data_IF_390513829735
#
_entry.id   IF_390513829735
#
_cell.length_a   1.000
_cell.length_b   1.000
_cell.length_c   1.000
_cell.angle_alpha   90.00
_cell.angle_beta   90.00
_cell.angle_gamma   90.00
#
_symmetry.space_group_name_H-M   'P 1'
#
loop_
_entity.id
_entity.type
_entity.pdbx_description
1 polymer ?
#
# COMPACT_ATOMS: atom_id res chain seq x y z
N UNK A 1 11.17 -40.43 -5.73
CA UNK A 1 11.10 -39.73 -4.49
C UNK A 1 9.60 -39.02 -4.58
N UNK A 2 8.65 -38.92 -3.35
CA UNK A 2 7.20 -38.68 -3.98
C UNK A 2 6.96 -37.69 -2.35
N UNK A 3 7.31 -36.05 -3.08
CA UNK A 3 6.84 -35.24 -2.12
C UNK A 3 5.54 -34.32 -2.76
N UNK A 4 4.58 -34.03 -1.31
CA UNK A 4 3.88 -33.20 -1.53
C UNK A 4 4.32 -32.13 -0.78
N UNK A 5 4.05 -30.84 -1.55
CA UNK A 5 3.88 -29.12 -1.01
C UNK A 5 2.40 -28.97 -0.67
N UNK A 6 2.43 -28.64 0.64
CA UNK A 6 0.96 -27.92 1.19
C UNK A 6 1.12 -26.85 1.45
N UNK A 7 -0.17 -25.67 1.44
CA UNK A 7 -0.07 -24.24 1.77
C UNK A 7 -1.13 -24.46 2.62
N UNK A 8 -1.06 -24.57 4.05
CA UNK A 8 -2.12 -24.42 4.83
C UNK A 8 -2.14 -22.61 5.28
N UNK A 9 -3.59 -22.32 5.47
CA UNK A 9 -3.90 -20.77 6.05
C UNK A 9 -4.33 -20.56 7.52
N UNK A 10 -3.44 -19.83 8.09
CA UNK A 10 -4.36 -19.87 9.90
C UNK A 10 -4.69 -18.77 9.88
N UNK A 11 -5.64 -18.80 10.46
CA UNK A 11 -6.60 -16.88 11.02
C UNK A 11 -6.83 -16.70 12.31
N UNK A 12 -6.43 -15.77 12.69
CA UNK A 12 -6.77 -14.84 13.95
C UNK A 12 -7.79 -13.64 13.71
N UNK A 13 -8.61 -13.42 14.81
CA UNK A 13 -9.15 -12.12 14.84
C UNK A 13 -8.67 -11.68 16.24
N UNK A 14 -8.58 -9.89 16.14
CA UNK A 14 -8.48 -9.75 17.63
C UNK A 14 -10.01 -9.03 17.73
N UNK A 15 -10.50 -8.87 18.98
CA UNK A 15 -12.21 -8.58 19.36
C UNK A 15 -12.36 -7.92 20.49
N UNK A 16 -13.25 -6.52 20.10
CA UNK A 16 -13.74 -6.29 21.47
C UNK A 16 -14.70 -7.04 22.17
N UNK A 17 -14.36 -6.99 23.34
CA UNK A 17 -14.76 -7.70 23.93
C UNK A 17 -16.16 -7.04 25.56
N UNK A 18 -16.42 -7.67 26.18
CA UNK A 18 -16.85 -6.46 26.84
C UNK A 18 -15.79 -6.29 28.43
N UNK A 19 -15.07 -6.75 28.79
CA UNK A 19 -14.05 -6.51 29.19
C UNK A 19 -13.20 -5.74 28.68
N UNK A 20 -12.78 -5.22 27.49
CA UNK A 20 -11.80 -4.47 26.65
C UNK A 20 -11.89 -5.46 25.10
N UNK A 21 -10.72 -4.18 24.62
CA UNK A 21 -10.49 -4.82 23.45
C UNK A 21 -9.24 -5.78 23.36
N UNK A 22 -9.22 -6.66 22.60
CA UNK A 22 -7.95 -7.73 21.81
C UNK A 22 -6.73 -6.97 21.44
N UNK A 23 -5.90 -7.36 21.91
CA UNK A 23 -4.42 -6.28 21.19
C UNK A 23 -3.76 -7.65 20.91
N UNK A 24 -3.05 -7.39 19.63
CA UNK A 24 -2.10 -8.18 19.30
C UNK A 24 -0.80 -7.76 19.53
N UNK A 25 -0.17 -8.27 19.98
CA UNK A 25 1.44 -7.70 21.17
C UNK A 25 2.25 -9.10 21.11
N UNK A 26 3.27 -8.56 21.32
CA UNK A 26 4.69 -9.24 21.74
C UNK A 26 4.83 -9.32 22.74
N UNK A 27 4.52 -8.90 24.16
CA UNK A 27 3.84 -8.97 25.07
C UNK A 27 3.08 -10.15 25.69
N UNK A 28 3.49 -11.18 25.75
CA UNK A 28 2.60 -12.33 26.21
C UNK A 28 3.31 -12.54 28.11
N UNK A 29 2.15 -12.45 28.35
CA UNK A 29 2.37 -13.45 29.61
C UNK A 29 2.23 -14.82 29.80
N UNK A 30 3.55 -14.92 30.72
CA UNK A 30 3.65 -16.36 30.87
C UNK A 30 4.76 -17.21 29.88
N UNK A 31 4.89 -16.16 28.56
CA UNK A 31 5.93 -16.79 27.62
C UNK A 31 7.24 -16.54 27.47
N UNK A 32 8.00 -17.64 27.21
CA UNK A 32 9.59 -17.88 27.52
C UNK A 32 10.30 -17.05 25.98
N UNK A 33 11.49 -16.27 26.46
CA UNK A 33 12.21 -15.85 25.01
C UNK A 33 12.16 -16.92 24.00
N UNK A 34 12.20 -18.16 24.29
CA UNK A 34 12.47 -18.68 23.26
C UNK A 34 11.07 -18.80 22.16
N UNK A 35 10.24 -18.58 22.95
CA UNK A 35 8.33 -18.54 22.40
C UNK A 35 8.55 -17.61 21.15
N UNK A 36 9.27 -16.17 21.75
CA UNK A 36 9.08 -15.12 21.25
C UNK A 36 10.09 -15.14 20.00
N UNK A 37 10.93 -15.58 19.80
CA UNK A 37 11.84 -15.28 19.35
C UNK A 37 11.74 -15.49 17.93
N UNK A 38 10.57 -15.56 17.20
CA UNK A 38 10.54 -15.68 15.97
C UNK A 38 9.06 -14.57 16.00
N UNK A 39 8.59 -14.13 17.13
CA UNK A 39 7.91 -12.75 16.48
C UNK A 39 8.65 -11.70 16.68
N UNK A 40 7.80 -10.39 15.72
CA UNK A 40 8.58 -9.45 15.66
C UNK A 40 7.69 -8.12 16.69
N UNK A 41 7.98 -7.24 16.86
CA UNK A 41 8.00 -5.75 17.97
C UNK A 41 6.41 -5.89 17.88
N UNK A 42 5.35 -5.99 16.91
CA UNK A 42 4.23 -6.17 17.04
C UNK A 42 3.23 -7.43 16.92
N UNK A 43 4.08 -8.47 17.49
CA UNK A 43 3.48 -9.66 18.04
C UNK A 43 3.44 -10.72 16.58
N UNK A 44 4.02 -10.29 15.66
CA UNK A 44 3.69 -11.06 14.60
C UNK A 44 4.77 -11.74 14.44
N UNK A 45 4.76 -12.98 13.62
CA UNK A 45 5.81 -13.98 13.20
C UNK A 45 6.63 -13.89 12.03
N UNK A 46 7.69 -13.32 11.48
CA UNK A 46 8.60 -13.03 10.36
C UNK A 46 8.10 -13.53 9.02
N UNK A 47 7.95 -13.42 7.65
CA UNK A 47 8.42 -14.46 6.38
C UNK A 47 9.35 -14.62 6.45
N UNK A 48 9.39 -15.86 6.04
CA UNK A 48 10.65 -16.76 6.22
C UNK A 48 10.71 -17.63 7.19
N UNK A 49 10.56 -17.25 8.26
CA UNK A 49 10.43 -18.18 9.48
C UNK A 49 9.98 -19.19 9.47
N UNK A 50 11.03 -20.18 9.68
CA UNK A 50 10.63 -21.99 10.06
C UNK A 50 10.29 -21.72 11.62
N UNK A 51 8.89 -22.63 11.29
CA UNK A 51 7.78 -22.74 12.83
C UNK A 51 7.49 -24.34 12.76
N UNK A 52 7.88 -24.29 13.79
CA UNK A 52 7.23 -26.17 14.22
C UNK A 52 5.76 -26.00 15.20
N UNK A 53 5.67 -26.92 15.58
CA UNK A 53 4.37 -27.24 16.46
C UNK A 53 5.10 -26.38 17.84
N UNK A 54 3.53 -25.74 18.62
CA UNK A 54 3.63 -24.97 19.64
C UNK A 54 4.04 -23.18 19.58
N UNK A 55 4.83 -23.12 18.12
CA UNK A 55 5.32 -21.79 18.45
C UNK A 55 4.21 -20.48 17.88
N UNK A 56 4.07 -19.44 18.64
CA UNK A 56 3.84 -18.83 18.45
C UNK A 56 3.63 -18.04 16.58
N UNK A 57 2.56 -17.82 15.79
CA UNK A 57 2.52 -17.25 14.64
C UNK A 57 2.10 -15.88 15.12
N UNK A 58 0.88 -15.38 16.06
CA UNK A 58 0.11 -14.39 16.13
C UNK A 58 0.18 -14.16 17.64
N UNK A 59 1.23 -13.15 18.40
CA UNK A 59 0.33 -13.00 19.85
C UNK A 59 -0.46 -12.13 20.12
N UNK A 60 -1.46 -12.84 20.78
CA UNK A 60 -2.78 -12.20 20.83
C UNK A 60 -3.43 -12.18 22.54
N UNK A 61 -3.41 -11.11 23.46
CA UNK A 61 -3.89 -10.66 24.57
C UNK A 61 -5.20 -10.76 24.54
N UNK A 62 -6.11 -11.04 25.30
CA UNK A 62 -7.39 -10.95 25.92
C UNK A 62 -7.34 -10.66 27.45
N UNK A 63 -8.24 -9.01 27.43
CA UNK A 63 -8.29 -9.00 29.22
C UNK A 63 -9.43 -9.77 29.43
N UNK A 64 -8.90 -10.13 30.83
CA UNK A 64 -9.70 -10.91 31.91
C UNK A 64 -10.33 -10.15 32.93
N UNK A 65 -11.54 -10.35 33.08
CA UNK A 65 -11.94 -9.96 34.40
C UNK A 65 -11.61 -10.02 35.85
N UNK A 66 -11.53 -8.87 36.48
CA UNK A 66 -11.11 -8.87 38.01
C UNK A 66 -11.83 -10.23 38.70
N UNK A 67 -10.79 -10.95 38.75
CA UNK A 67 -11.33 -12.21 39.57
C UNK A 67 -10.56 -12.09 40.80
N UNK A 68 -11.17 -12.11 42.27
CA UNK A 68 -10.69 -11.97 43.52
C UNK A 68 -9.65 -12.71 43.46
N UNK A 69 -8.16 -12.31 43.72
CA UNK A 69 -7.23 -11.85 44.00
C UNK A 69 -7.14 -13.19 45.48
N UNK A 70 -5.83 -13.97 44.95
CA UNK A 70 -5.00 -14.63 46.79
C UNK A 70 -4.62 -13.61 47.56
N UNK A 71 -4.70 -13.92 48.83
CA UNK A 71 -4.18 -13.02 49.30
C UNK A 71 -2.52 -12.90 49.48
N UNK A 72 -2.32 -13.89 48.70
CA UNK A 72 -0.55 -14.21 47.98
C UNK A 72 -0.56 -13.45 46.59
N UNK A 73 -1.63 -12.96 45.80
CA UNK A 73 -1.34 -12.59 44.91
C UNK A 73 -1.33 -10.96 45.04
N UNK A 74 -2.02 -10.82 46.45
CA UNK A 74 -2.76 -9.41 46.57
C UNK A 74 -1.26 -9.02 46.89
N UNK A 75 -0.56 -9.59 47.87
CA UNK A 75 1.05 -9.47 48.15
C UNK A 75 2.00 -9.26 47.67
N UNK A 76 1.94 -10.22 46.35
CA UNK A 76 3.43 -10.18 45.20
C UNK A 76 2.39 -8.58 44.51
N UNK A 77 1.74 -8.43 44.12
CA UNK A 77 1.26 -6.68 43.30
C UNK A 77 2.01 -5.64 44.45
N UNK A 78 1.59 -5.66 45.46
CA UNK A 78 2.40 -5.15 46.53
C UNK A 78 3.48 -4.44 46.34
N UNK A 79 4.28 -5.45 46.45
CA UNK A 79 5.86 -5.74 46.60
C UNK A 79 6.27 -5.36 44.71
N UNK A 80 5.74 -6.24 44.09
CA UNK A 80 6.61 -5.91 42.41
C UNK A 80 5.45 -4.84 41.70
N UNK A 81 4.98 -3.91 42.07
CA UNK A 81 4.30 -2.64 41.32
C UNK A 81 3.97 -3.01 40.19
N UNK A 82 4.09 -4.55 39.14
CA UNK A 82 3.82 -4.74 38.27
C UNK A 82 2.49 -5.15 38.32
N UNK A 83 1.66 -4.52 37.30
CA UNK A 83 0.34 -4.68 36.76
C UNK A 83 0.88 -6.26 35.99
N UNK A 84 0.12 -6.82 37.07
CA UNK A 84 -0.05 -8.53 36.95
C UNK A 84 -0.79 -8.50 35.66
N UNK A 85 -0.07 -9.29 34.21
CA UNK A 85 -0.61 -8.26 33.10
C UNK A 85 -2.63 -8.65 33.34
N UNK A 86 -3.35 -8.58 33.68
CA UNK A 86 -4.63 -8.67 33.59
C UNK A 86 -5.06 -9.13 32.43
N UNK A 87 -4.31 -9.77 31.51
CA UNK A 87 -4.56 -9.81 30.23
C UNK A 87 -4.74 -11.77 30.14
N UNK A 88 -4.84 -12.48 29.36
CA UNK A 88 -4.48 -13.84 29.10
C UNK A 88 -3.88 -13.80 27.58
N UNK A 89 -3.15 -15.15 27.76
CA UNK A 89 -2.69 -14.94 26.59
C UNK A 89 -3.38 -16.20 25.27
N UNK A 90 -4.15 -15.58 24.48
CA UNK A 90 -5.18 -16.32 23.27
C UNK A 90 -4.63 -16.13 21.76
N UNK A 91 -2.97 -16.87 21.80
CA UNK A 91 -2.03 -16.59 20.75
C UNK A 91 -2.47 -17.58 19.63
N UNK A 92 -2.29 -17.12 18.69
CA UNK A 92 -2.06 -18.71 17.36
C UNK A 92 -0.85 -18.57 17.40
N UNK A 93 -1.18 -20.19 17.68
CA UNK A 93 0.22 -20.77 17.46
C UNK A 93 -0.23 -22.24 16.79
N UNK A 94 1.14 -22.93 16.33
CA UNK A 94 1.39 -24.01 15.31
C UNK A 94 -0.16 -24.90 15.83
N UNK A 95 -0.58 -25.69 15.06
CA UNK A 95 -1.15 -26.80 15.38
C UNK A 95 -0.76 -28.31 15.80
N UNK A 96 -0.30 -28.92 16.50
CA UNK A 96 0.46 -30.55 16.82
C UNK A 96 0.61 -31.12 15.61
N UNK A 97 1.56 -31.51 15.50
CA UNK A 97 2.05 -32.28 13.66
C UNK A 97 2.22 -31.40 12.52
N UNK A 98 2.05 -30.18 12.46
CA UNK A 98 2.12 -29.07 11.66
C UNK A 98 3.79 -28.60 11.91
N UNK A 99 4.59 -28.69 10.79
CA UNK A 99 5.95 -28.00 10.65
C UNK A 99 5.99 -27.43 9.17
N UNK A 100 6.73 -26.11 9.38
CA UNK A 100 6.76 -25.54 8.29
C UNK A 100 7.47 -23.61 7.78
N UNK A 101 7.34 -23.49 7.01
CA UNK A 101 8.02 -22.10 6.69
C UNK A 101 6.80 -20.83 6.33
N UNK A 102 6.90 -19.63 7.05
CA UNK A 102 5.97 -18.97 6.99
C UNK A 102 6.11 -17.67 5.42
N UNK A 103 5.47 -18.88 4.36
CA UNK A 103 5.74 -17.72 3.44
C UNK A 103 4.84 -16.36 3.05
N UNK A 104 3.80 -16.05 3.49
CA UNK A 104 3.20 -15.03 3.16
C UNK A 104 2.02 -14.40 4.87
N UNK A 105 2.04 -12.72 5.21
CA UNK A 105 1.15 -12.66 6.21
C UNK A 105 0.58 -11.59 5.69
N UNK A 106 -0.49 -11.34 5.43
CA UNK A 106 -1.93 -10.36 5.60
C UNK A 106 -2.57 -9.97 7.06
N UNK A 107 -2.12 -8.74 6.65
CA UNK A 107 -2.53 -7.82 8.23
C UNK A 107 -4.16 -7.05 7.69
N UNK A 108 -5.19 -7.67 8.31
CA UNK A 108 -6.57 -6.84 7.97
C UNK A 108 -6.98 -5.41 9.62
N UNK A 109 -7.16 -4.41 9.28
CA UNK A 109 -6.86 -3.14 10.04
C UNK A 109 -8.73 -2.58 9.90
N UNK A 110 -9.49 -2.97 10.29
CA UNK A 110 -10.47 -2.18 10.57
C UNK A 110 -10.36 -0.70 10.53
N UNK A 111 -11.61 -0.21 9.95
CA UNK A 111 -11.53 1.74 9.62
C UNK A 111 -11.88 1.91 11.38
N UNK A 112 -10.53 2.88 11.78
CA UNK A 112 -10.77 4.08 12.64
C UNK A 112 -9.70 3.12 14.15
N UNK A 113 -9.41 2.08 13.69
CA UNK A 113 -8.29 1.55 14.98
C UNK A 113 -6.74 2.03 14.62
N UNK A 114 -6.00 2.55 15.50
CA UNK A 114 -4.60 3.35 15.19
C UNK A 114 -4.07 2.21 14.64
N UNK A 115 -3.48 2.66 13.46
CA UNK A 115 -2.26 1.21 12.62
C UNK A 115 -1.77 1.76 13.70
N UNK A 116 -0.74 0.48 13.48
CA UNK A 116 0.55 0.15 13.60
C UNK A 116 1.65 0.53 12.81
N UNK A 117 2.79 0.36 13.41
CA UNK A 117 3.80 0.75 12.53
C UNK A 117 4.40 0.12 11.46
N UNK A 118 4.37 -1.58 11.65
CA UNK A 118 4.26 -2.49 10.54
C UNK A 118 3.08 -1.88 9.25
N UNK A 119 1.67 -1.95 9.86
CA UNK A 119 0.74 -1.62 9.19
C UNK A 119 0.66 -0.49 8.17
N UNK A 120 1.06 0.69 9.23
CA UNK A 120 1.31 1.74 8.17
C UNK A 120 2.60 1.73 7.12
N UNK A 121 4.14 0.87 7.48
CA UNK A 121 4.24 0.56 6.76
C UNK A 121 4.03 -0.35 5.32
N UNK A 122 3.97 -1.36 5.32
CA UNK A 122 2.66 -2.06 4.20
C UNK A 122 2.01 -0.68 3.25
N UNK A 123 0.90 -0.26 4.33
CA UNK A 123 0.47 0.78 3.43
C UNK A 123 0.74 1.71 2.60
N UNK A 124 2.11 2.30 3.41
CA UNK A 124 3.20 3.18 2.36
C UNK A 124 3.48 2.54 0.94
N UNK A 125 4.29 1.29 1.70
CA UNK A 125 4.61 0.68 0.40
C UNK A 125 3.64 0.19 -0.94
N UNK A 126 2.63 0.05 -0.45
CA UNK A 126 1.87 -0.28 -1.32
C UNK A 126 1.15 0.90 -2.05
N UNK A 127 1.20 1.94 -1.30
CA UNK A 127 0.97 3.86 -2.12
C UNK A 127 2.39 4.13 -3.39
N UNK A 128 3.22 3.77 -2.71
CA UNK A 128 4.81 3.91 -3.17
C UNK A 128 4.32 3.11 -4.81
N UNK A 129 4.26 2.11 -4.50
CA UNK A 129 4.14 1.08 -5.88
C UNK A 129 3.11 1.49 -7.06
N UNK A 130 1.89 1.87 -6.20
CA UNK A 130 0.85 2.42 -7.28
C UNK A 130 1.52 3.68 -7.61
N UNK A 131 1.84 4.73 -6.87
CA UNK A 131 2.36 5.88 -6.92
C UNK A 131 3.02 6.18 -8.20
N UNK A 132 4.35 4.54 -8.39
CA UNK A 132 5.20 5.04 -9.62
C UNK A 132 4.27 3.94 -10.73
N UNK A 133 3.66 3.53 -10.78
CA UNK A 133 2.41 2.90 -12.05
C UNK A 133 1.92 4.14 -12.29
N UNK A 134 1.11 4.90 -11.68
CA UNK A 134 0.77 5.92 -12.29
C UNK A 134 1.95 6.85 -12.94
N UNK A 135 3.05 7.57 -12.51
CA UNK A 135 4.08 8.14 -13.04
C UNK A 135 4.64 7.46 -14.52
N UNK A 136 4.77 6.02 -14.47
CA UNK A 136 5.19 5.41 -15.64
C UNK A 136 4.00 5.23 -16.58
N UNK A 137 2.51 5.40 -16.30
CA UNK A 137 1.41 5.85 -17.29
C UNK A 137 1.26 6.83 -17.79
N UNK A 138 1.58 8.18 -16.74
CA UNK A 138 1.68 8.88 -17.39
C UNK A 138 2.41 9.73 -18.26
N UNK A 139 3.87 9.23 -17.76
CA UNK A 139 4.83 9.42 -18.37
C UNK A 139 4.78 8.87 -20.22
N UNK A 140 4.47 7.67 -20.36
CA UNK A 140 4.16 6.97 -21.53
C UNK A 140 3.11 7.76 -22.09
N UNK A 141 1.81 8.23 -21.54
CA UNK A 141 0.84 9.25 -22.13
C UNK A 141 1.70 10.49 -22.81
N UNK A 142 2.12 11.00 -21.97
CA UNK A 142 3.05 12.42 -22.03
C UNK A 142 3.53 12.30 -23.63
N UNK A 143 4.39 11.16 -23.36
CA UNK A 143 5.50 10.73 -24.06
C UNK A 143 4.54 10.86 -25.81
N UNK A 144 3.48 9.73 -25.61
CA UNK A 144 2.91 9.72 -26.97
C UNK A 144 2.00 10.62 -27.44
N UNK A 145 1.09 11.47 -26.68
CA UNK A 145 0.72 12.41 -27.22
C UNK A 145 1.66 13.65 -28.11
N UNK A 146 2.86 13.85 -27.16
CA UNK A 146 3.63 14.54 -27.70
C UNK A 146 4.72 14.63 -29.05
N UNK A 147 4.54 12.99 -28.96
CA UNK A 147 5.23 12.43 -30.37
C UNK A 147 4.06 12.42 -31.83
N UNK A 148 2.84 12.24 -31.22
CA UNK A 148 1.32 12.54 -32.20
C UNK A 148 1.42 13.86 -32.51
N UNK A 149 1.23 14.92 -31.28
CA UNK A 149 1.46 16.39 -31.95
C UNK A 149 2.45 16.51 -32.84
N UNK A 150 3.31 16.26 -32.19
CA UNK A 150 4.72 16.71 -33.23
C UNK A 150 4.30 16.24 -34.49
N UNK A 151 4.08 15.38 -35.11
CA UNK A 151 3.71 14.51 -36.46
C UNK A 151 2.42 15.18 -37.22
N UNK A 152 1.45 15.62 -36.15
CA UNK A 152 0.41 16.58 -36.92
C UNK A 152 0.85 18.26 -37.39
N UNK A 153 1.99 18.82 -36.54
CA UNK A 153 2.95 20.29 -36.50
C UNK A 153 3.67 20.19 -37.97
N UNK A 154 4.68 19.37 -38.13
CA UNK A 154 5.54 19.04 -38.70
C UNK A 154 5.16 19.39 -40.39
N UNK A 155 5.49 20.30 -40.77
CA UNK A 155 5.37 20.85 -42.29
C UNK A 155 4.45 21.67 -42.19
N UNK A 156 3.46 22.36 -41.20
CA UNK A 156 2.40 22.73 -41.34
C UNK A 156 2.99 24.19 -41.23
N UNK A 157 1.85 25.68 -41.64
CA UNK A 157 2.43 26.65 -41.64
C UNK A 157 2.00 27.50 -40.55
N UNK A 158 2.91 27.62 -39.57
CA UNK A 158 2.76 28.91 -37.89
C UNK A 158 2.06 29.71 -38.19
N UNK A 159 1.23 29.87 -36.87
CA UNK A 159 0.50 31.12 -36.51
C UNK A 159 1.24 31.68 -35.63
N UNK A 160 0.62 31.22 -34.13
CA UNK A 160 1.04 31.75 -33.39
C UNK A 160 1.38 30.71 -32.06
N UNK A 161 1.75 30.98 -30.91
CA UNK A 161 1.46 29.84 -29.54
C UNK A 161 2.87 29.50 -29.03
N UNK A 162 4.17 30.30 -29.69
CA UNK A 162 5.90 30.11 -29.58
C UNK A 162 6.40 31.36 -29.94
N UNK A 163 7.48 31.33 -29.60
CA UNK A 163 8.23 32.85 -29.40
C UNK A 163 9.58 32.20 -30.74
N UNK A 164 9.78 31.05 -30.87
CA UNK A 164 11.27 30.56 -31.71
C UNK A 164 10.48 30.25 -32.81
N UNK A 165 9.15 30.77 -33.17
CA UNK A 165 8.77 30.58 -34.88
C UNK A 165 8.36 31.72 -35.11
N UNK A 166 8.97 32.04 -36.43
CA UNK A 166 8.42 33.26 -37.39
C UNK A 166 7.35 32.70 -38.08
N UNK A 167 5.82 34.05 -37.82
CA UNK A 167 4.91 34.05 -38.38
C UNK A 167 5.02 33.52 -39.96
N UNK A 168 3.84 32.68 -40.39
CA UNK A 168 4.00 31.69 -41.56
C UNK A 168 5.21 31.07 -42.13
N UNK A 169 5.99 30.67 -41.18
CA UNK A 169 7.00 29.56 -41.70
C UNK A 169 6.29 28.44 -41.08
N UNK A 170 7.19 27.42 -42.00
CA UNK A 170 6.89 26.24 -41.56
C UNK A 170 7.58 25.33 -40.56
N UNK A 171 7.24 24.47 -39.65
CA UNK A 171 7.20 24.06 -38.70
C UNK A 171 8.10 22.66 -39.33
N UNK A 172 9.78 22.93 -38.33
CA UNK A 172 10.85 21.91 -38.98
C UNK A 172 10.60 20.79 -38.05
N UNK A 173 11.00 19.80 -38.21
CA UNK A 173 11.12 18.37 -37.21
C UNK A 173 11.97 18.91 -36.07
N UNK A 174 13.04 19.71 -36.14
CA UNK A 174 14.30 19.81 -34.95
C UNK A 174 14.30 20.88 -34.08
N UNK A 175 12.97 22.07 -34.44
CA UNK A 175 12.79 22.89 -33.97
C UNK A 175 11.59 22.38 -32.63
N UNK A 176 10.78 21.49 -33.03
CA UNK A 176 9.41 20.90 -32.48
C UNK A 176 10.06 19.61 -31.39
N UNK A 177 11.14 19.18 -31.93
CA UNK A 177 12.11 18.14 -31.07
C UNK A 177 12.18 18.48 -29.59
N UNK A 178 12.70 19.44 -29.34
CA UNK A 178 13.33 20.44 -28.96
C UNK A 178 11.82 20.93 -27.42
N UNK A 179 10.96 21.10 -27.81
CA UNK A 179 9.68 21.85 -27.21
C UNK A 179 9.05 20.83 -26.24
N UNK A 180 8.52 21.05 -25.05
CA UNK A 180 7.76 20.29 -23.38
C UNK A 180 6.20 20.12 -24.31
N UNK A 181 5.50 19.50 -23.85
CA UNK A 181 3.92 19.36 -24.54
C UNK A 181 3.09 20.60 -24.41
N UNK A 182 3.50 21.39 -23.44
CA UNK A 182 2.96 22.20 -22.75
C UNK A 182 3.13 23.49 -24.05
N UNK A 183 4.11 23.83 -24.87
CA UNK A 183 4.67 24.34 -25.81
C UNK A 183 3.74 23.85 -27.07
N UNK A 184 3.99 22.61 -27.41
CA UNK A 184 3.50 21.91 -28.09
C UNK A 184 1.78 22.45 -28.47
N UNK A 185 0.95 22.16 -27.26
CA UNK A 185 -0.13 22.44 -27.05
C UNK A 185 -0.53 23.98 -27.74
N UNK A 186 0.36 24.76 -27.17
CA UNK A 186 0.29 26.31 -27.66
C UNK A 186 -0.14 26.76 -28.69
N UNK A 187 0.98 25.88 -29.54
CA UNK A 187 1.05 25.95 -31.20
C UNK A 187 -0.49 26.19 -32.16
N UNK A 188 -0.94 27.02 -32.80
CA UNK A 188 -1.67 27.60 -33.65
C UNK A 188 -0.86 27.51 -35.21
N UNK A 189 -1.84 26.81 -35.88
CA UNK A 189 -1.44 26.64 -37.67
C UNK A 189 -2.67 27.04 -38.02
N UNK A 190 -2.13 27.29 -39.42
CA UNK A 190 -3.23 28.08 -40.52
C UNK A 190 -4.63 26.90 -41.34
N UNK A 191 -3.84 25.53 -41.02
CA UNK A 191 -5.06 24.87 -41.32
C UNK A 191 -6.21 23.94 -40.56
N UNK A 192 -7.15 24.60 -40.88
CA UNK A 192 -8.23 24.33 -40.01
C UNK A 192 -8.74 22.58 -39.55
N UNK A 193 -8.38 21.87 -40.65
CA UNK A 193 -8.95 20.50 -40.34
C UNK A 193 -7.59 19.84 -39.53
N UNK A 194 -6.63 20.13 -39.74
CA UNK A 194 -5.61 19.76 -38.55
C UNK A 194 -5.97 20.66 -36.76
N UNK A 195 -5.76 22.01 -37.12
CA UNK A 195 -6.59 22.26 -36.26
C UNK A 195 -7.59 21.65 -35.29
N UNK A 196 -8.68 21.16 -35.72
CA UNK A 196 -9.77 20.15 -35.06
C UNK A 196 -9.33 18.82 -34.78
N UNK A 197 -8.28 18.63 -35.22
CA UNK A 197 -7.94 17.31 -35.05
C UNK A 197 -6.70 17.29 -33.50
N UNK A 198 -5.56 18.60 -33.63
CA UNK A 198 -5.07 18.48 -32.55
C UNK A 198 -6.39 18.76 -31.54
N UNK A 199 -7.60 19.38 -31.18
CA UNK A 199 -8.56 20.10 -30.28
C UNK A 199 -8.93 18.58 -30.13
N UNK A 200 -9.46 17.75 -30.75
CA UNK A 200 -9.72 16.66 -30.34
C UNK A 200 -8.60 15.63 -29.57
N UNK A 201 -7.27 15.96 -30.12
CA UNK A 201 -6.56 14.85 -29.60
C UNK A 201 -5.70 15.35 -28.06
N UNK A 202 -6.15 16.94 -28.06
CA UNK A 202 -5.90 17.28 -26.73
C UNK A 202 -7.23 17.32 -25.97
N UNK A 203 -8.10 17.13 -26.11
CA UNK A 203 -9.36 16.96 -25.72
C UNK A 203 -9.31 15.32 -25.03
N UNK A 204 -8.81 14.53 -25.41
CA UNK A 204 -8.27 13.09 -25.18
C UNK A 204 -7.75 13.17 -24.44
N UNK A 205 -6.89 13.42 -24.84
CA UNK A 205 -5.46 13.62 -23.70
C UNK A 205 -5.86 13.62 -22.18
N UNK A 206 -6.40 14.45 -22.26
CA UNK A 206 -7.24 15.55 -20.56
C UNK A 206 -8.42 14.70 -19.93
N UNK A 207 -8.89 13.74 -20.64
CA UNK A 207 -9.66 12.59 -20.25
C UNK A 207 -8.94 11.33 -20.07
N UNK A 208 -7.60 11.31 -20.63
CA UNK A 208 -7.33 10.03 -20.36
C UNK A 208 -6.25 10.45 -18.78
N UNK A 209 -6.17 11.10 -18.97
CA UNK A 209 -5.13 12.42 -17.60
C UNK A 209 -6.12 11.74 -16.50
N UNK A 210 -7.42 12.92 -16.68
CA UNK A 210 -8.45 12.43 -15.51
C UNK A 210 -8.94 11.37 -15.02
N UNK A 211 -9.18 10.38 -15.98
CA UNK A 211 -8.74 8.36 -15.86
C UNK A 211 -7.61 8.15 -14.97
N UNK A 212 -6.68 8.49 -15.39
CA UNK A 212 -5.67 7.71 -15.08
C UNK A 212 -5.51 8.43 -13.06
N UNK A 213 -5.64 9.66 -12.88
CA UNK A 213 -5.36 10.40 -11.57
C UNK A 213 -7.02 9.64 -10.78
N UNK A 214 -7.54 9.69 -11.51
CA UNK A 214 -9.15 9.41 -10.39
C UNK A 214 -8.64 7.45 -10.06
N UNK A 215 -8.31 6.99 -11.29
CA UNK A 215 -7.82 5.46 -10.66
C UNK A 215 -7.19 5.46 -9.92
N UNK A 216 -5.92 6.67 -9.53
CA UNK A 216 -4.75 6.87 -8.33
C UNK A 216 -5.26 6.33 -7.24
N UNK A 217 -6.88 7.76 -7.71
CA UNK A 217 -6.90 8.32 -6.06
C UNK A 217 -8.23 6.83 -5.54
N UNK A 218 -9.02 6.77 -6.55
CA UNK A 218 -9.76 5.33 -5.96
C UNK A 218 -8.74 4.36 -5.23
N UNK A 219 -7.22 3.84 -6.11
CA UNK A 219 -6.67 3.00 -5.65
C UNK A 219 -6.26 3.67 -3.98
N UNK A 220 -6.01 4.77 -3.39
CA UNK A 220 -5.41 5.43 -2.39
C UNK A 220 -6.54 4.95 -1.25
N UNK A 221 -7.78 5.60 -2.01
CA UNK A 221 -8.44 5.70 -0.87
C UNK A 221 -8.91 4.28 -0.84
N UNK A 222 -8.39 3.29 -1.58
CA UNK A 222 -8.99 1.70 -1.11
C UNK A 222 -8.12 1.03 0.05
N UNK A 223 -6.67 1.59 -0.59
CA UNK A 223 -5.87 1.27 0.72
C UNK A 223 -6.00 1.85 2.05
N UNK A 224 -6.20 3.11 2.28
CA UNK A 224 -6.32 3.93 3.20
C UNK A 224 -7.46 3.54 4.05
N UNK A 225 -8.62 3.18 3.65
CA UNK A 225 -9.90 2.97 4.23
C UNK A 225 -10.03 1.89 4.44
N UNK A 226 -8.86 1.00 4.77
CA UNK A 226 -9.04 -0.42 5.05
C UNK A 226 -10.16 -1.22 4.81
N UNK A 227 -10.02 -2.48 5.52
CA UNK A 227 -10.89 -3.60 5.19
C UNK A 227 -12.73 -3.44 6.06
N UNK A 228 -13.74 -3.26 5.41
CA UNK A 228 -14.82 -3.45 6.06
C UNK A 228 -14.91 -5.17 6.91
#
# INVERSE_FOLDING_TARGET
VFTSIHVEEFEVMARDTKLGPEDVTRDLPNASEEMLRNLDETGIVYVGAEVASGDILVGKVTPKGETPMTPEEKLLRAIFGEKAADVKDTSLRVPPGVKGTVVEIRVFSRRGIEKDQRAISIENSEIESVSKDRDDELDILHYSFGNHLKELLVGKTFISGHDDFDKKSKLSFEKLENLDVNALMKINIEDEKVTTQIESLIKNYENQLGNINQKFENKIDKIQSGDE
#
